data_IF_803138186113
#
_entry.id   IF_803138186113
#
_cell.length_a   1.000
_cell.length_b   1.000
_cell.length_c   1.000
_cell.angle_alpha   90.00
_cell.angle_beta   90.00
_cell.angle_gamma   90.00
#
_symmetry.space_group_name_H-M   'P 1'
#
loop_
_entity.id
_entity.type
_entity.pdbx_description
1 polymer ?
#
# COMPACT_ATOMS: atom_id res chain seq x y z
N UNK A 1 -17.82 -16.22 7.66
CA UNK A 1 -18.72 -17.58 7.78
C UNK A 1 -19.80 -17.32 7.66
N UNK A 2 -20.53 -16.62 9.21
CA UNK A 2 -21.75 -16.38 9.69
C UNK A 2 -22.59 -15.81 8.76
N UNK A 3 -22.34 -14.60 7.99
CA UNK A 3 -23.61 -13.96 7.02
C UNK A 3 -23.64 -15.14 6.22
N UNK A 4 -23.08 -15.73 5.72
CA UNK A 4 -23.24 -16.69 4.79
C UNK A 4 -24.43 -17.73 4.77
N UNK A 5 -24.52 -17.77 5.92
CA UNK A 5 -25.65 -19.39 6.70
C UNK A 5 -26.39 -18.19 6.63
N UNK A 6 -26.55 -17.51 7.00
CA UNK A 6 -28.53 -16.80 7.48
C UNK A 6 -28.90 -16.08 5.83
N UNK A 7 -28.64 -16.42 4.79
CA UNK A 7 -28.90 -16.14 3.60
C UNK A 7 -28.61 -14.29 3.20
N UNK A 8 -28.25 -13.69 4.42
CA UNK A 8 -28.35 -12.03 4.29
C UNK A 8 -27.64 -11.67 3.26
N UNK A 9 -27.98 -10.86 2.17
CA UNK A 9 -27.54 -10.47 0.72
C UNK A 9 -27.17 -8.48 1.26
N UNK A 10 -26.21 -8.18 0.41
CA UNK A 10 -26.34 -6.39 0.57
C UNK A 10 -25.95 -5.90 -0.41
N UNK A 11 -27.28 -4.56 -0.31
CA UNK A 11 -27.17 -3.89 -1.51
C UNK A 11 -25.74 -3.40 -1.92
N UNK A 12 -25.09 -2.69 -1.10
CA UNK A 12 -23.65 -1.96 -0.65
C UNK A 12 -22.56 -2.46 -0.02
N UNK A 13 -21.73 -3.13 -0.38
CA UNK A 13 -20.32 -3.23 0.51
C UNK A 13 -19.25 -2.20 0.27
N UNK A 14 -18.47 -1.85 1.17
CA UNK A 14 -17.87 -1.25 1.12
C UNK A 14 -16.07 -1.61 1.88
N UNK A 15 -15.41 -2.27 1.27
CA UNK A 15 -13.77 -2.67 2.25
C UNK A 15 -13.49 -1.25 1.47
N UNK A 16 -12.46 -0.88 3.18
CA UNK A 16 -11.87 -0.28 3.02
C UNK A 16 -10.02 -0.41 3.49
N UNK A 17 -8.83 -0.19 2.98
CA UNK A 17 -7.70 -0.54 3.57
C UNK A 17 -7.74 -2.03 4.18
N UNK A 18 -7.95 -3.09 3.18
CA UNK A 18 -8.15 -4.43 4.08
C UNK A 18 -7.65 -5.61 2.83
N UNK A 19 -7.70 -5.38 1.20
CA UNK A 19 -7.29 -6.11 0.40
C UNK A 19 -5.47 -6.58 0.32
N UNK A 20 -5.44 -5.55 0.70
CA UNK A 20 -3.50 -5.26 1.02
C UNK A 20 -3.19 -6.07 2.01
N UNK A 21 -3.82 -6.33 2.87
CA UNK A 21 -3.84 -6.93 4.29
C UNK A 21 -3.89 -9.02 4.00
N UNK A 22 -4.38 -8.96 2.93
CA UNK A 22 -5.08 -11.01 3.07
C UNK A 22 -3.80 -11.18 1.54
N UNK A 23 -3.47 -12.59 2.01
CA UNK A 23 -2.93 -13.34 1.75
C UNK A 23 -3.50 -14.09 0.37
N UNK A 24 -4.63 -13.88 0.00
CA UNK A 24 -5.90 -14.64 -0.50
C UNK A 24 -6.99 -13.47 -1.19
N UNK A 25 -6.72 -12.61 -1.76
CA UNK A 25 -7.22 -11.60 -2.26
C UNK A 25 -8.49 -12.27 -3.15
N UNK A 26 -8.22 -13.19 -4.03
CA UNK A 26 -8.96 -13.47 -4.73
C UNK A 26 -10.59 -14.21 -4.27
N UNK A 27 -9.93 -15.07 -3.23
CA UNK A 27 -10.81 -15.83 -2.46
C UNK A 27 -11.50 -14.52 -1.47
N UNK A 28 -10.80 -13.75 -0.94
CA UNK A 28 -11.65 -12.50 0.04
C UNK A 28 -12.74 -11.52 -1.43
N UNK A 29 -12.48 -11.84 -2.26
CA UNK A 29 -13.52 -10.73 -3.33
C UNK A 29 -14.37 -11.61 -3.55
N UNK A 30 -13.91 -13.37 -3.96
CA UNK A 30 -15.06 -14.56 -3.92
C UNK A 30 -16.04 -14.06 -2.84
N UNK A 31 -15.59 -13.77 -1.56
CA UNK A 31 -16.72 -13.79 -0.14
C UNK A 31 -17.54 -12.50 -0.82
N UNK A 32 -17.13 -11.55 -1.12
CA UNK A 32 -17.71 -10.72 -0.72
C UNK A 32 -18.88 -10.59 -2.21
N UNK A 33 -18.35 -11.49 -3.21
CA UNK A 33 -19.54 -11.66 -4.28
C UNK A 33 -20.68 -12.28 -4.07
N UNK A 34 -20.37 -13.46 -3.10
CA UNK A 34 -21.54 -14.42 -2.84
C UNK A 34 -22.47 -13.65 -1.51
N UNK A 35 -21.79 -13.00 -1.04
CA UNK A 35 -22.73 -11.93 0.04
C UNK A 35 -23.58 -10.50 -0.31
N UNK A 36 -23.02 -10.14 -1.70
CA UNK A 36 -23.43 -9.46 -2.15
C UNK A 36 -25.01 -9.32 -3.09
N UNK A 37 -26.01 -8.43 -3.29
CA UNK A 37 -27.08 -8.81 -3.86
C UNK A 37 -26.64 -8.33 -5.68
N UNK A 38 -27.56 -9.18 -6.51
CA UNK A 38 -27.14 -8.99 -8.48
C UNK A 38 -27.38 -7.73 -8.52
N UNK A 39 -27.89 -7.04 -8.14
CA UNK A 39 -27.62 -5.36 -8.90
C UNK A 39 -26.92 -4.35 -7.38
N UNK A 40 -26.53 -5.18 -6.59
CA UNK A 40 -25.39 -4.80 -5.37
C UNK A 40 -23.89 -3.91 -6.41
N UNK A 41 -23.87 -2.90 -5.15
CA UNK A 41 -22.76 -1.93 -5.74
C UNK A 41 -21.31 -2.65 -4.69
N UNK A 42 -20.05 -2.93 -5.34
CA UNK A 42 -18.92 -3.20 -4.34
C UNK A 42 -18.05 -2.25 -4.10
N UNK A 43 -17.84 -1.34 -3.35
CA UNK A 43 -16.57 -0.17 -3.21
C UNK A 43 -15.17 -0.86 -2.57
N UNK A 44 -14.38 -0.58 -3.12
CA UNK A 44 -13.22 -1.45 -2.87
C UNK A 44 -11.99 0.43 -2.77
N UNK A 45 -11.33 0.70 -1.49
CA UNK A 45 -10.41 1.47 -1.46
C UNK A 45 -8.82 0.99 -0.85
N UNK A 46 -8.02 0.89 -1.58
CA UNK A 46 -6.50 0.31 -1.27
C UNK A 46 -5.48 1.14 -2.21
N UNK A 47 -4.20 1.05 -1.30
CA UNK A 47 -3.32 2.22 -1.32
C UNK A 47 -2.97 2.06 -2.81
N UNK A 48 -2.50 3.14 -3.56
CA UNK A 48 -1.89 3.22 -5.38
C UNK A 48 -0.42 3.05 -5.20
N UNK A 49 -0.11 1.57 -5.26
CA UNK A 49 1.35 1.42 -5.13
C UNK A 49 1.98 2.49 -6.50
N UNK A 50 1.36 2.71 -7.61
CA UNK A 50 1.62 3.34 -8.43
C UNK A 50 2.12 4.34 -8.35
N UNK A 51 1.75 5.09 -7.44
CA UNK A 51 2.49 6.65 -7.40
C UNK A 51 3.48 6.38 -6.62
N UNK A 52 3.39 5.57 -5.25
CA UNK A 52 4.41 5.15 -4.46
C UNK A 52 5.67 4.71 -5.05
N UNK A 53 5.83 3.45 -5.95
CA UNK A 53 6.79 3.42 -7.13
C UNK A 53 7.35 4.12 -7.87
N UNK A 54 6.27 5.40 -8.52
CA UNK A 54 6.92 6.51 -8.71
C UNK A 54 8.15 7.45 -8.47
N UNK A 55 7.39 7.64 -7.50
CA UNK A 55 7.75 8.58 -6.47
C UNK A 55 8.95 8.28 -5.26
N UNK A 56 9.22 6.30 -5.49
CA UNK A 56 10.28 5.80 -4.68
C UNK A 56 10.19 6.10 -3.42
N UNK A 57 9.08 5.77 -3.06
CA UNK A 57 8.35 5.96 -1.60
C UNK A 57 8.20 4.86 -1.21
N UNK A 58 8.51 4.23 0.07
CA UNK A 58 9.24 3.10 0.49
C UNK A 58 7.64 3.08 2.02
N UNK A 59 6.97 3.31 2.16
CA UNK A 59 6.04 3.88 3.42
C UNK A 59 4.64 3.01 3.09
N UNK A 60 4.55 2.26 1.39
CA UNK A 60 3.32 1.46 1.18
C UNK A 60 4.27 0.17 1.26
N UNK A 61 5.40 -0.06 1.73
CA UNK A 61 5.78 -1.55 2.16
C UNK A 61 5.98 -1.58 3.46
N UNK A 62 4.86 -1.75 4.02
CA UNK A 62 4.89 -2.18 5.43
C UNK A 62 4.59 -3.64 5.78
N UNK A 63 4.85 -4.44 6.65
CA UNK A 63 5.09 -6.07 7.23
C UNK A 63 3.76 -5.85 6.56
N UNK A 64 2.52 -5.20 7.11
CA UNK A 64 0.93 -5.42 6.75
C UNK A 64 0.43 -5.64 5.48
N UNK A 65 0.77 -5.00 4.83
CA UNK A 65 0.88 -4.95 3.05
C UNK A 65 1.52 -6.18 2.04
N UNK A 66 0.72 -7.07 2.61
CA UNK A 66 0.82 -8.64 1.60
C UNK A 66 0.94 -8.54 0.09
N UNK A 67 -0.18 -7.40 -0.24
CA UNK A 67 -0.80 -7.47 -2.17
C UNK A 67 -0.60 -6.07 -2.10
N UNK A 68 -0.03 -5.69 -3.32
CA UNK A 68 0.02 -4.01 -3.62
C UNK A 68 -0.47 -4.34 -4.82
N UNK A 69 -1.30 -3.24 -4.86
CA UNK A 69 -1.88 -3.08 -6.13
C UNK A 69 -2.20 -1.56 -6.98
N UNK A 70 -1.96 -1.72 -8.15
CA UNK A 70 -2.37 -0.97 -9.25
C UNK A 70 -3.82 -0.83 -9.43
N UNK A 71 -3.93 0.36 -10.24
CA UNK A 71 -5.45 0.51 -10.84
C UNK A 71 -5.70 -0.88 -11.66
N UNK A 72 -4.78 -1.42 -12.64
CA UNK A 72 -5.53 -2.42 -13.09
C UNK A 72 -4.89 -3.69 -12.66
N UNK A 73 -3.93 -3.92 -11.81
CA UNK A 73 -4.10 -4.94 -11.43
C UNK A 73 -5.59 -5.43 -10.03
N UNK A 74 -5.58 -4.46 -9.62
CA UNK A 74 -7.10 -4.90 -9.19
C UNK A 74 -8.33 -4.82 -9.80
N UNK A 75 -8.49 -4.07 -10.99
CA UNK A 75 -9.92 -4.12 -12.00
C UNK A 75 -9.22 -6.13 -12.42
N UNK A 76 -8.36 -6.12 -12.78
CA UNK A 76 -8.30 -7.85 -13.57
C UNK A 76 -8.48 -8.10 -12.64
N UNK A 77 -8.34 -8.17 -10.74
CA UNK A 77 -8.54 -9.25 -9.87
C UNK A 77 -10.40 -9.01 -10.18
N UNK A 78 -10.68 -7.96 -9.61
CA UNK A 78 -12.48 -7.89 -9.76
C UNK A 78 -12.54 -8.64 -11.17
N UNK A 79 -12.48 -8.37 -12.01
CA UNK A 79 -12.99 -8.72 -13.61
C UNK A 79 -12.90 -10.64 -13.71
N UNK A 80 -11.84 -11.19 -12.65
CA UNK A 80 -11.62 -12.55 -12.83
C UNK A 80 -12.63 -13.26 -11.81
N UNK A 81 -13.08 -12.97 -10.90
CA UNK A 81 -13.95 -13.04 -9.83
C UNK A 81 -15.55 -12.52 -10.45
N UNK A 82 -15.50 -12.15 -11.80
CA UNK A 82 -16.99 -11.50 -12.52
C UNK A 82 -17.81 -10.33 -11.47
N UNK A 83 -16.82 -9.15 -11.23
CA UNK A 83 -17.08 -7.96 -11.08
C UNK A 83 -16.90 -7.29 -12.47
N UNK A 84 -17.11 -6.34 -13.51
CA UNK A 84 -17.14 -5.42 -13.76
C UNK A 84 -16.82 -4.00 -12.93
N UNK A 85 -15.59 -3.13 -13.22
CA UNK A 85 -15.56 -1.66 -12.56
C UNK A 85 -16.51 -0.74 -13.50
N UNK A 86 -17.13 -0.04 -12.69
CA UNK A 86 -17.76 0.62 -13.25
C UNK A 86 -17.25 2.56 -13.22
N UNK A 87 -16.69 2.26 -11.70
CA UNK A 87 -16.06 3.74 -11.63
C UNK A 87 -14.56 3.77 -10.93
N UNK A 88 -13.93 4.13 -11.37
CA UNK A 88 -12.52 4.38 -10.69
C UNK A 88 -12.32 5.95 -10.13
N UNK A 89 -11.83 6.07 -9.24
CA UNK A 89 -10.88 7.51 -8.76
C UNK A 89 -9.30 6.99 -8.23
N UNK A 90 -8.67 7.61 -8.97
CA UNK A 90 -7.20 7.62 -8.55
C UNK A 90 -6.57 9.02 -7.92
N UNK A 91 -5.82 8.69 -6.95
CA UNK A 91 -5.49 9.61 -6.08
C UNK A 91 -4.14 9.29 -5.71
N UNK A 92 -3.36 10.51 -5.37
CA UNK A 92 -2.14 9.67 -5.02
C UNK A 92 -1.82 8.87 -4.25
N UNK A 93 -2.51 8.77 -3.16
CA UNK A 93 -2.55 7.60 -1.95
C UNK A 93 -3.45 6.84 -1.90
N UNK A 94 -4.68 6.60 -2.86
CA UNK A 94 -5.29 5.65 -3.02
C UNK A 94 -5.90 5.47 -4.43
N UNK A 95 -6.49 4.06 -4.64
CA UNK A 95 -7.03 3.84 -5.43
C UNK A 95 -9.03 3.34 -4.93
N UNK A 96 -9.51 4.14 -5.53
CA UNK A 96 -11.21 3.90 -4.97
C UNK A 96 -11.83 2.87 -6.39
N UNK A 97 -12.19 1.66 -6.47
CA UNK A 97 -13.04 1.68 -7.70
C UNK A 97 -14.74 0.94 -6.94
N UNK A 98 -15.10 1.26 -7.52
CA UNK A 98 -16.92 1.12 -7.71
C UNK A 98 -17.18 -0.35 -8.73
N UNK A 99 -18.06 -1.01 -8.09
CA UNK A 99 -17.33 -1.83 -9.18
C UNK A 99 -19.37 -3.16 -8.98
N UNK A 100 -19.51 -3.71 -10.00
CA UNK A 100 -20.57 -4.34 -10.03
C UNK A 100 -21.09 -6.18 -10.36
N UNK A 101 -21.63 -6.85 -10.29
CA UNK A 101 -21.50 -8.34 -10.70
C UNK A 101 -21.85 -8.14 -12.02
N UNK A 102 -21.29 -8.92 -13.04
CA UNK A 102 -21.18 -9.10 -14.31
C UNK A 102 -20.87 -10.60 -14.52
N UNK A 103 -21.40 -11.40 -15.71
CA UNK A 103 -20.86 -12.06 -16.47
C UNK A 103 -19.31 -11.95 -17.36
N UNK A 104 -19.00 -10.67 -17.30
CA UNK A 104 -17.90 -10.32 -18.01
C UNK A 104 -17.01 -11.83 -18.22
N UNK A 105 -16.21 -11.80 -19.51
CA UNK A 105 -15.11 -12.66 -19.93
C UNK A 105 -13.92 -12.95 -19.57
N UNK A 106 -13.59 -13.72 -18.75
CA UNK A 106 -12.32 -13.78 -17.85
C UNK A 106 -10.84 -13.43 -18.85
N UNK A 107 -11.17 -12.99 -20.01
CA UNK A 107 -9.60 -12.77 -20.66
C UNK A 107 -9.33 -11.04 -20.70
N UNK A 108 -8.63 -11.38 -19.71
CA UNK A 108 -7.45 -9.80 -19.63
C UNK A 108 -5.83 -10.19 -19.93
N UNK A 109 -5.30 -9.83 -20.53
CA UNK A 109 -4.14 -10.04 -19.93
C UNK A 109 -3.51 -9.03 -19.27
N UNK A 110 -2.56 -8.64 -18.44
CA UNK A 110 -1.51 -8.00 -18.27
C UNK A 110 -0.27 -7.88 -18.79
N UNK A 111 -0.34 -7.01 -18.73
CA UNK A 111 1.36 -6.61 -19.38
C UNK A 111 1.79 -5.75 -18.08
N UNK A 112 2.90 -7.04 -18.09
CA UNK A 112 3.56 -6.62 -16.82
C UNK A 112 4.60 -5.46 -16.59
N UNK A 113 4.45 -5.07 -15.50
CA UNK A 113 5.30 -3.56 -15.53
C UNK A 113 6.82 -3.53 -15.38
N UNK A 114 7.42 -3.98 -16.02
CA UNK A 114 8.98 -4.21 -15.93
C UNK A 114 9.63 -2.50 -16.02
N UNK A 115 9.16 -1.81 -16.61
CA UNK A 115 9.75 -0.67 -16.71
C UNK A 115 8.89 0.17 -15.23
N UNK A 116 8.33 0.17 -14.15
CA UNK A 116 8.09 1.09 -13.07
C UNK A 116 8.88 0.52 -12.55
N UNK A 117 9.08 -1.11 -12.09
CA UNK A 117 10.31 -1.75 -10.95
C UNK A 117 11.86 -0.63 -11.53
N UNK A 118 12.19 -0.73 -12.57
CA UNK A 118 13.17 0.02 -13.19
C UNK A 118 13.53 1.67 -12.70
N UNK A 119 12.07 2.27 -12.87
CA UNK A 119 12.15 3.20 -12.67
C UNK A 119 11.92 3.95 -11.06
N UNK A 120 11.29 2.74 -10.19
CA UNK A 120 11.36 2.69 -9.06
C UNK A 120 13.07 3.00 -8.39
N UNK A 121 13.68 1.90 -8.65
CA UNK A 121 15.30 1.62 -8.03
C UNK A 121 16.14 2.97 -8.64
N UNK A 122 15.75 3.64 -10.06
CA UNK A 122 16.50 4.55 -10.30
C UNK A 122 15.34 5.86 -9.13
N UNK A 123 14.31 6.05 -8.87
CA UNK A 123 14.00 7.22 -7.87
C UNK A 123 14.39 6.96 -6.60
N UNK A 124 14.71 5.26 -6.04
CA UNK A 124 15.21 5.33 -4.65
C UNK A 124 16.19 5.44 -4.36
N UNK A 125 17.21 5.57 -5.47
CA UNK A 125 18.55 5.95 -5.54
C UNK A 125 19.18 7.42 -5.53
N UNK A 126 18.17 8.38 -6.18
CA UNK A 126 18.29 9.73 -6.27
C UNK A 126 17.79 10.16 -4.72
N UNK A 127 16.75 9.50 -4.58
CA UNK A 127 15.92 9.88 -3.13
C UNK A 127 16.64 10.03 -1.93
N UNK A 128 17.51 8.71 -1.73
CA UNK A 128 19.22 8.48 -1.01
C UNK A 128 19.89 9.66 -0.91
N UNK A 129 20.66 9.93 -2.85
CA UNK A 129 21.44 10.70 -2.68
C UNK A 129 21.18 11.89 -2.58
N UNK A 130 19.63 12.29 -2.16
CA UNK A 130 19.31 14.01 -2.08
C UNK A 130 19.30 14.06 -0.75
N UNK A 131 18.78 12.65 -0.04
CA UNK A 131 18.48 12.84 1.73
C UNK A 131 19.77 13.41 2.36
N UNK A 132 21.04 12.23 1.47
CA UNK A 132 21.92 11.83 2.08
C UNK A 132 22.93 13.29 2.41
N UNK A 133 22.89 13.75 0.74
CA UNK A 133 23.37 15.09 1.10
C UNK A 133 23.12 16.33 1.96
N UNK A 134 21.52 16.65 1.92
CA UNK A 134 20.92 17.61 3.13
C UNK A 134 21.47 17.09 4.47
N UNK A 135 21.54 16.20 4.76
CA UNK A 135 21.62 15.55 6.41
C UNK A 135 23.06 15.62 6.35
N UNK A 136 24.05 15.74 5.31
CA UNK A 136 25.58 15.55 5.74
C UNK A 136 25.86 17.10 5.59
N UNK A 137 25.31 17.65 4.78
CA UNK A 137 25.50 19.63 4.78
C UNK A 137 24.96 19.54 6.82
N UNK A 138 23.76 19.11 6.87
CA UNK A 138 23.40 19.79 8.33
C UNK A 138 24.12 19.35 9.61
N UNK A 139 24.84 18.03 8.91
CA UNK A 139 25.53 18.14 10.29
C UNK A 139 27.09 18.29 10.49
N UNK A 140 27.49 18.91 9.41
CA UNK A 140 28.50 19.43 8.98
C UNK A 140 28.86 21.20 9.89
N UNK A 141 27.52 21.76 9.47
CA UNK A 141 27.01 23.06 9.60
C UNK A 141 27.19 22.99 11.64
N UNK A 142 26.38 21.73 12.01
CA UNK A 142 25.75 21.84 13.49
C UNK A 142 26.69 21.14 14.60
N UNK A 143 27.37 20.47 14.38
CA UNK A 143 28.82 19.41 14.84
C UNK A 143 27.75 18.47 15.89
N UNK A 144 26.33 18.42 15.62
CA UNK A 144 25.72 17.75 16.44
C UNK A 144 25.11 16.44 16.74
N UNK A 145 24.29 15.82 17.58
CA UNK A 145 23.84 14.72 17.92
C UNK A 145 22.41 14.86 17.62
N UNK A 146 21.92 13.48 17.07
CA UNK A 146 20.57 13.41 16.40
C UNK A 146 19.80 12.22 16.65
N UNK A 147 18.62 12.96 17.06
CA UNK A 147 17.46 11.99 18.05
C UNK A 147 16.79 11.71 17.00
N UNK A 148 16.08 10.91 16.73
CA UNK A 148 14.89 9.90 15.53
C UNK A 148 13.51 10.15 16.60
N UNK A 149 12.75 10.68 16.18
CA UNK A 149 10.86 10.98 16.69
C UNK A 149 10.44 9.55 15.64
N UNK A 150 9.98 8.26 16.03
CA UNK A 150 9.62 7.60 15.59
C UNK A 150 10.48 6.09 15.51
N UNK A 151 10.22 5.35 16.73
CA UNK A 151 10.80 3.95 17.01
C UNK A 151 10.18 2.98 16.42
N UNK A 152 9.14 3.17 15.21
CA UNK A 152 8.50 2.41 14.65
C UNK A 152 9.22 1.85 13.53
N UNK A 153 8.83 0.76 12.21
CA UNK A 153 9.82 0.29 11.07
C UNK A 153 10.49 0.91 10.52
N UNK A 154 9.58 2.53 10.30
CA UNK A 154 10.27 3.23 9.63
C UNK A 154 11.32 3.94 9.61
N UNK A 155 11.14 4.12 10.89
CA UNK A 155 12.44 5.19 11.60
C UNK A 155 14.07 4.79 11.73
N UNK A 156 13.86 3.15 12.11
CA UNK A 156 14.33 2.55 12.32
C UNK A 156 15.08 2.01 10.26
N UNK A 157 13.99 1.34 9.72
CA UNK A 157 14.40 1.52 8.01
C UNK A 157 15.54 2.86 7.74
N UNK A 158 14.81 3.62 8.32
CA UNK A 158 15.65 4.56 7.83
C UNK A 158 17.15 5.10 7.70
N UNK A 159 17.50 4.33 8.88
CA UNK A 159 18.65 4.67 9.70
C UNK A 159 19.76 3.65 8.33
N UNK A 160 19.49 2.49 7.90
CA UNK A 160 19.78 1.82 7.21
C UNK A 160 19.83 2.45 5.57
N UNK A 161 18.75 3.26 5.05
CA UNK A 161 17.94 3.16 3.65
C UNK A 161 19.11 4.85 3.32
N UNK A 162 19.26 5.53 4.61
CA UNK A 162 19.99 6.89 4.54
C UNK A 162 21.45 7.29 4.73
N UNK A 163 22.39 5.49 5.11
CA UNK A 163 23.30 6.07 5.65
C UNK A 163 23.72 6.97 7.05
N UNK A 164 22.63 6.82 7.68
CA UNK A 164 22.85 7.74 8.74
C UNK A 164 23.55 7.18 10.02
N UNK A 165 24.90 7.44 10.60
CA UNK A 165 25.96 7.42 10.96
C UNK A 165 25.54 7.09 12.25
N UNK A 166 25.28 5.67 13.20
CA UNK A 166 25.28 5.29 14.18
C UNK A 166 25.71 6.34 15.78
N UNK A 167 27.09 6.69 15.29
CA UNK A 167 27.46 7.20 16.81
C UNK A 167 27.24 8.48 16.39
N UNK A 168 26.55 8.75 15.46
CA UNK A 168 25.46 10.17 15.66
C UNK A 168 24.16 10.71 16.12
N UNK A 169 24.11 9.25 16.93
CA UNK A 169 22.00 8.81 16.92
C UNK A 169 22.71 8.57 18.77
N UNK A 170 21.80 9.73 19.54
CA UNK A 170 21.84 9.87 20.76
C UNK A 170 20.88 8.94 21.47
N UNK A 171 19.51 8.76 20.86
CA UNK A 171 18.18 8.14 21.33
C UNK A 171 17.35 8.12 19.87
N UNK A 172 16.41 7.46 20.27
CA UNK A 172 15.14 7.42 19.72
C UNK A 172 13.95 7.61 20.11
N UNK A 173 12.87 8.55 20.16
CA UNK A 173 11.84 8.76 20.67
C UNK A 173 10.38 8.10 20.12
N UNK A 174 9.52 8.04 20.58
CA UNK A 174 8.33 7.33 20.48
C UNK A 174 7.29 7.78 21.53
N UNK A 175 5.92 8.77 20.45
CA UNK A 175 4.57 8.76 21.75
C UNK A 175 4.44 7.19 21.97
N UNK A 176 4.68 6.57 22.32
CA UNK A 176 3.51 4.93 22.19
C UNK A 176 4.38 4.66 23.32
N UNK A 177 3.94 4.77 24.69
CA UNK A 177 4.49 4.47 25.99
C UNK A 177 4.97 2.92 25.61
N UNK A 178 4.65 1.96 24.72
CA UNK A 178 4.81 0.28 24.47
C UNK A 178 6.30 0.65 23.92
N UNK A 179 7.07 1.21 23.60
CA UNK A 179 8.19 1.22 22.75
C UNK A 179 9.18 2.33 23.92
N UNK A 180 8.84 2.94 24.75
CA UNK A 180 9.83 3.19 25.78
C UNK A 180 10.83 2.24 26.66
N UNK A 181 11.95 2.69 26.33
CA UNK A 181 13.09 1.46 27.19
C UNK A 181 13.23 0.53 26.60
N UNK A 182 13.10 0.56 25.40
CA UNK A 182 13.58 -0.99 24.20
C UNK A 182 14.72 0.15 23.81
#
# INVERSE_FOLDING_TARGET
>A
EHFIKDGNFFDIIISRHFIEHTSEPENFILGLEKILNNNGLLIIETPNIQHFLQKGLLEVFSLQHITLFTSKSIEYLLNLVGFKVIHTEITPDNLILAAVKSNCNKNTHINLYSNIVKQFKKQIIKNKQRINKALFETLNKYNDRIFIWGAGGFGIAALNLYDIPPDKIDFFTDSDPQKWGM
#
